data_IF_184432898957
#
_entry.id   IF_184432898957
#
_cell.length_a   1.000
_cell.length_b   1.000
_cell.length_c   1.000
_cell.angle_alpha   90.00
_cell.angle_beta   90.00
_cell.angle_gamma   90.00
#
_symmetry.space_group_name_H-M   'P 1'
#
loop_
_entity.id
_entity.type
_entity.pdbx_description
1 polymer ?
#
# COMPACT_ATOMS: atom_id res chain seq x y z
N UNK A 1 11.56 16.03 4.97
CA UNK A 1 11.91 14.44 4.96
C UNK A 1 11.88 14.05 3.58
N UNK A 2 13.59 13.36 3.65
CA UNK A 2 13.79 13.01 2.31
C UNK A 2 12.90 12.00 1.89
N UNK A 3 12.65 11.82 0.69
CA UNK A 3 11.73 10.74 -0.11
C UNK A 3 11.93 9.34 0.09
N UNK A 4 13.56 9.30 0.35
CA UNK A 4 13.78 7.59 1.10
C UNK A 4 13.19 7.67 2.33
N UNK A 5 12.91 8.50 3.31
CA UNK A 5 12.58 8.49 4.71
C UNK A 5 11.14 7.82 5.16
N UNK A 6 10.43 8.93 3.73
CA UNK A 6 9.55 8.47 3.94
C UNK A 6 8.45 7.29 3.37
N UNK A 7 9.44 6.48 2.16
CA UNK A 7 9.28 5.54 1.44
C UNK A 7 9.48 4.06 2.84
N UNK A 8 10.51 4.42 3.35
CA UNK A 8 10.90 3.37 4.97
C UNK A 8 9.60 3.51 5.63
N UNK A 9 9.39 4.13 5.96
CA UNK A 9 8.45 4.09 7.10
C UNK A 9 6.82 4.07 6.18
N UNK A 10 6.73 4.45 5.57
CA UNK A 10 5.19 3.20 4.22
C UNK A 10 5.33 2.04 4.67
N UNK A 11 6.92 1.37 3.94
CA UNK A 11 6.94 -0.01 4.03
C UNK A 11 7.06 -0.76 5.35
N UNK A 12 7.41 0.12 6.18
CA UNK A 12 7.48 -0.22 7.58
C UNK A 12 5.36 -0.14 8.40
N UNK A 13 5.09 0.63 7.95
CA UNK A 13 3.53 0.60 8.48
C UNK A 13 2.58 -0.10 7.77
N UNK A 14 3.09 -0.36 6.32
CA UNK A 14 2.64 -1.57 5.95
C UNK A 14 2.65 -2.96 6.46
N UNK A 15 3.91 -2.98 6.69
CA UNK A 15 4.63 -4.46 7.39
C UNK A 15 3.77 -4.83 8.34
N UNK A 16 3.64 -3.76 9.63
CA UNK A 16 2.62 -3.61 10.57
C UNK A 16 1.38 -3.85 10.46
N UNK A 17 0.77 -3.35 9.77
CA UNK A 17 -0.53 -3.71 9.30
C UNK A 17 -1.22 -4.91 9.39
N UNK A 18 0.00 -5.66 7.84
CA UNK A 18 -0.29 -6.55 7.33
C UNK A 18 -0.08 -7.86 8.38
N UNK A 19 0.61 -7.52 9.47
CA UNK A 19 1.22 -8.73 10.62
C UNK A 19 -0.13 -8.60 11.20
N UNK A 20 -1.03 -7.40 12.01
CA UNK A 20 -2.00 -7.47 13.30
C UNK A 20 -3.03 -7.74 12.14
N UNK A 21 -3.31 -8.12 10.56
CA UNK A 21 -4.45 -8.17 9.75
C UNK A 21 -4.63 -9.99 9.99
N UNK A 22 -3.52 -10.83 10.39
CA UNK A 22 -3.76 -12.14 9.71
C UNK A 22 -3.24 -13.13 11.18
N UNK A 23 -3.76 -13.90 11.34
CA UNK A 23 -3.54 -15.75 11.91
C UNK A 23 -2.88 -16.31 10.63
N UNK A 24 -1.62 -16.46 10.07
CA UNK A 24 -1.11 -17.79 9.21
C UNK A 24 -0.58 -16.99 8.23
N UNK A 25 -0.22 -16.15 7.43
CA UNK A 25 0.54 -15.52 6.54
C UNK A 25 2.18 -15.79 7.22
N UNK A 26 3.30 -16.43 6.86
CA UNK A 26 4.68 -16.11 6.96
C UNK A 26 4.93 -14.71 6.76
N UNK A 27 5.96 -14.84 7.48
CA UNK A 27 6.45 -13.27 7.57
C UNK A 27 7.14 -12.94 6.13
N UNK A 28 7.74 -13.80 5.15
CA UNK A 28 8.44 -13.95 3.91
C UNK A 28 6.85 -13.22 3.20
N UNK A 29 5.61 -13.81 3.05
CA UNK A 29 4.27 -13.67 2.32
C UNK A 29 4.02 -11.64 2.80
N UNK A 30 4.44 -11.32 4.01
CA UNK A 30 4.10 -10.15 4.25
C UNK A 30 4.77 -9.25 3.81
N UNK A 31 6.45 -9.32 3.42
CA UNK A 31 7.23 -8.74 3.20
C UNK A 31 6.88 -8.59 1.50
N UNK A 32 6.80 -9.70 0.87
CA UNK A 32 6.46 -9.57 -0.29
C UNK A 32 4.84 -8.43 -1.05
N UNK A 33 3.95 -8.96 0.09
CA UNK A 33 2.79 -8.12 -0.45
C UNK A 33 3.25 -6.57 0.22
N UNK A 34 4.13 -5.85 0.61
CA UNK A 34 4.33 -4.76 0.79
C UNK A 34 5.23 -4.43 0.07
N UNK A 35 6.27 -5.03 -0.36
CA UNK A 35 6.96 -4.73 -1.66
C UNK A 35 6.21 -4.76 -2.96
N UNK A 36 5.25 -5.85 -3.40
CA UNK A 36 4.12 -5.51 -4.77
C UNK A 36 3.44 -4.29 -4.44
N UNK A 37 2.99 -3.54 -3.11
CA UNK A 37 2.09 -2.27 -3.01
C UNK A 37 3.28 -1.43 -3.11
N UNK A 38 4.09 -0.79 -2.65
CA UNK A 38 5.39 0.07 -3.27
C UNK A 38 5.55 0.28 -4.32
N UNK A 39 5.67 -0.95 -4.95
CA UNK A 39 6.03 -1.15 -6.52
C UNK A 39 4.85 -0.58 -7.34
N UNK A 40 4.05 -0.43 -6.80
CA UNK A 40 2.56 -0.16 -7.84
C UNK A 40 2.00 0.99 -7.80
N UNK A 41 1.77 1.41 -6.51
CA UNK A 41 1.87 2.84 -6.07
C UNK A 41 2.85 3.60 -6.40
N UNK A 42 4.29 3.24 -6.68
CA UNK A 42 5.46 3.95 -7.04
C UNK A 42 5.27 4.03 -8.55
N UNK A 43 4.84 3.36 -9.64
CA UNK A 43 4.21 3.82 -10.54
C UNK A 43 3.07 4.21 -10.61
N UNK A 44 1.92 4.29 -9.70
CA UNK A 44 0.44 4.86 -9.93
C UNK A 44 0.44 6.23 -9.39
N UNK A 45 1.86 6.71 -8.80
CA UNK A 45 1.83 8.28 -8.29
C UNK A 45 2.50 9.16 -8.96
N UNK A 46 1.50 9.96 -9.62
CA UNK A 46 2.68 11.02 -10.47
C UNK A 46 2.57 11.91 -9.28
N UNK A 47 3.94 13.34 -9.74
CA UNK A 47 4.02 14.33 -8.99
C UNK A 47 2.49 15.09 -8.79
N UNK A 48 1.90 15.46 -7.75
CA UNK A 48 0.44 15.95 -7.57
C UNK A 48 -0.61 15.21 -7.80
N UNK A 49 -0.56 13.41 -7.36
CA UNK A 49 -1.60 12.31 -7.73
C UNK A 49 -2.55 12.73 -6.81
N UNK A 50 -2.42 13.29 -5.53
CA UNK A 50 -3.56 13.57 -4.33
C UNK A 50 -4.19 15.07 -5.04
N UNK A 51 -3.69 15.90 -6.24
CA UNK A 51 -4.58 17.33 -6.63
C UNK A 51 -5.64 17.10 -7.14
N UNK A 52 -5.78 15.43 -7.43
CA UNK A 52 -7.32 15.24 -8.27
C UNK A 52 -7.69 14.39 -8.15
N UNK A 53 -8.96 13.55 -7.93
CA UNK A 53 -9.93 13.00 -7.79
C UNK A 53 -9.85 11.51 -8.93
N UNK A 54 -9.23 11.70 -10.12
CA UNK A 54 -8.71 10.70 -11.09
C UNK A 54 -7.68 10.08 -11.02
N UNK A 55 -6.46 10.82 -10.19
CA UNK A 55 -5.38 10.30 -10.14
C UNK A 55 -5.23 9.61 -8.82
N UNK A 56 -6.36 9.89 -8.07
CA UNK A 56 -6.38 9.02 -6.64
C UNK A 56 -6.84 8.04 -6.76
N UNK A 57 -8.27 7.69 -7.58
CA UNK A 57 -8.68 6.30 -8.03
C UNK A 57 -7.07 5.56 -8.75
N UNK A 58 -6.34 5.96 -9.99
CA UNK A 58 -5.30 5.29 -10.36
C UNK A 58 -4.84 4.53 -8.90
N UNK A 59 -4.27 5.56 -7.77
CA UNK A 59 -3.16 5.00 -6.67
C UNK A 59 -4.33 3.73 -5.94
N UNK A 60 -5.78 4.03 -6.39
CA UNK A 60 -6.64 3.21 -5.05
C UNK A 60 -6.96 1.98 -6.15
N UNK A 61 -7.26 1.95 -7.61
CA UNK A 61 -7.47 0.88 -8.70
C UNK A 61 -5.73 -0.19 -8.25
N UNK A 62 -4.01 0.65 -8.22
CA UNK A 62 -3.29 0.11 -8.18
C UNK A 62 -3.16 -0.76 -6.94
N UNK A 63 -3.78 -0.34 -5.78
CA UNK A 63 -3.60 -0.77 -4.61
C UNK A 63 -4.54 -2.26 -4.79
N UNK A 64 -5.88 -1.70 -5.04
CA UNK A 64 -6.92 -2.78 -5.14
C UNK A 64 -6.42 -4.44 -6.28
N UNK A 65 -5.62 -3.93 -7.06
CA UNK A 65 -5.03 -5.17 -8.10
C UNK A 65 -3.91 -5.82 -7.25
N UNK A 66 -3.05 -5.43 -6.14
CA UNK A 66 -2.53 -6.16 -5.49
C UNK A 66 -3.51 -6.43 -4.30
N UNK A 67 -3.85 -5.89 -3.05
CA UNK A 67 -4.41 -6.76 -2.53
C UNK A 67 -5.82 -7.34 -2.64
N UNK A 68 -6.38 -7.29 -3.23
CA UNK A 68 -7.51 -7.77 -4.14
C UNK A 68 -7.72 -8.64 -4.72
N UNK A 69 -6.67 -9.02 -5.91
CA UNK A 69 -6.66 -9.48 -6.84
C UNK A 69 -5.81 -10.45 -6.83
N UNK A 70 -4.11 -9.91 -6.82
CA UNK A 70 -3.23 -10.66 -6.36
C UNK A 70 -2.75 -11.94 -5.35
N UNK A 71 -3.32 -10.72 -4.17
CA UNK A 71 -3.44 -11.57 -2.72
C UNK A 71 -4.65 -11.65 -1.96
N UNK A 72 -5.66 -11.80 -2.63
CA UNK A 72 -6.93 -12.37 -2.48
C UNK A 72 -7.51 -11.96 -0.83
N UNK A 73 -6.75 -10.75 -0.33
CA UNK A 73 -7.17 -10.48 0.55
C UNK A 73 -8.28 -9.28 0.50
N UNK A 74 -9.99 -10.01 1.34
CA UNK A 74 -11.01 -9.26 0.65
C UNK A 74 -11.25 -8.45 2.07
N UNK A 75 -10.34 -7.48 2.83
CA UNK A 75 -10.54 -7.47 4.42
C UNK A 75 -10.49 -5.32 3.81
N UNK A 76 -11.68 -5.20 3.85
CA UNK A 76 -12.04 -3.61 3.92
C UNK A 76 -11.41 -2.43 4.43
N UNK A 77 -11.15 -3.17 5.81
CA UNK A 77 -10.26 -2.07 6.62
C UNK A 77 -9.20 -1.84 6.60
N UNK A 78 -8.08 -3.09 6.18
CA UNK A 78 -7.01 -3.33 5.92
C UNK A 78 -6.85 -2.22 4.27
N UNK A 79 -7.17 -2.39 3.72
CA UNK A 79 -7.13 -1.61 2.52
C UNK A 79 -7.48 -0.20 2.38
N UNK A 80 -8.37 0.54 3.78
CA UNK A 80 -8.65 1.90 3.88
C UNK A 80 -7.22 2.22 4.55
N UNK A 81 -6.81 1.18 5.73
CA UNK A 81 -5.55 1.20 6.41
C UNK A 81 -4.52 2.11 5.44
N UNK A 82 -4.12 0.85 4.58
CA UNK A 82 -3.08 0.65 3.55
C UNK A 82 -3.46 2.32 2.88
N UNK A 83 -3.91 2.35 2.50
CA UNK A 83 -4.27 3.54 1.61
C UNK A 83 -3.83 4.89 2.27
N UNK A 84 -4.40 4.88 3.66
CA UNK A 84 -4.03 6.26 4.11
C UNK A 84 -2.78 6.18 4.49
N UNK A 85 -1.79 5.06 4.37
CA UNK A 85 -0.22 5.44 5.21
C UNK A 85 -0.15 5.43 3.11
N UNK A 86 -0.42 5.41 2.34
CA UNK A 86 -0.30 5.41 0.74
C UNK A 86 0.01 7.00 0.82
N UNK A 87 -1.15 7.93 1.43
CA UNK A 87 -1.74 9.56 1.44
C UNK A 87 -0.57 9.96 2.18
N UNK A 88 -0.55 9.43 2.98
CA UNK A 88 0.66 9.69 4.14
C UNK A 88 1.91 9.96 3.90
N UNK A 89 2.58 9.10 2.93
CA UNK A 89 4.22 8.83 2.75
C UNK A 89 4.24 8.85 1.55
N UNK A 90 3.22 9.08 0.63
CA UNK A 90 3.55 8.91 -1.41
C UNK A 90 3.11 9.50 -1.36
#
# INVERSE_FOLDING_TARGET
MDPVDAQAKAKAALSELLSEVKNGKTPIAIERIVNDIDKNVRLARFPGWQNTRAREREVQKALRKVVYVKYKIKNQDLFDKAYGYIVQYY
#
